data_IF_215293144620
#
_entry.id   IF_215293144620
#
_cell.length_a   1.000
_cell.length_b   1.000
_cell.length_c   1.000
_cell.angle_alpha   90.00
_cell.angle_beta   90.00
_cell.angle_gamma   90.00
#
_symmetry.space_group_name_H-M   'P 1'
#
loop_
_entity.id
_entity.type
_entity.pdbx_description
1 polymer ?
#
# COMPACT_ATOMS: atom_id res chain seq x y z
N UNK A 1 -17.67 11.37 23.09
CA UNK A 1 -16.99 10.16 22.79
C UNK A 1 -16.81 9.11 21.67
N UNK A 2 -17.34 9.83 20.32
CA UNK A 2 -17.34 8.83 18.99
C UNK A 2 -16.03 9.13 18.40
N UNK A 3 -15.85 9.73 18.25
CA UNK A 3 -14.34 10.41 17.37
C UNK A 3 -13.33 10.11 17.70
N UNK A 4 -13.09 10.14 19.05
CA UNK A 4 -11.66 9.45 19.65
C UNK A 4 -11.59 8.10 19.87
N UNK A 5 -12.86 7.46 19.60
CA UNK A 5 -12.64 5.85 19.56
C UNK A 5 -12.39 5.06 18.76
N UNK A 6 -13.10 6.37 17.15
CA UNK A 6 -12.55 6.04 15.80
C UNK A 6 -11.43 6.08 15.63
N UNK A 7 -10.79 6.98 15.93
CA UNK A 7 -9.67 7.43 15.28
C UNK A 7 -8.47 6.54 16.33
N UNK A 8 -8.91 5.97 17.27
CA UNK A 8 -7.73 4.41 17.98
C UNK A 8 -8.33 3.72 17.41
N UNK A 9 -9.42 3.25 16.73
CA UNK A 9 -9.85 1.91 16.07
C UNK A 9 -9.04 2.07 14.63
N UNK A 10 -8.95 3.36 14.21
CA UNK A 10 -8.56 3.71 12.54
C UNK A 10 -7.23 3.63 12.31
N UNK A 11 -6.59 3.92 13.62
CA UNK A 11 -5.51 4.35 13.57
C UNK A 11 -4.28 3.17 14.63
N UNK A 12 -4.96 2.08 15.24
CA UNK A 12 -4.44 1.41 16.32
C UNK A 12 -3.13 2.02 17.26
N UNK A 13 -2.26 1.21 17.07
CA UNK A 13 -0.23 1.88 18.23
C UNK A 13 0.28 3.44 17.33
N UNK A 14 -0.31 3.46 16.27
CA UNK A 14 0.35 4.73 15.58
C UNK A 14 -0.22 6.06 16.44
N UNK A 15 -1.30 6.40 16.81
CA UNK A 15 -1.67 7.05 17.33
C UNK A 15 -2.32 7.06 18.69
N UNK A 16 -2.63 8.04 19.33
CA UNK A 16 -3.54 7.55 20.38
C UNK A 16 -4.52 9.56 20.22
N UNK A 17 -5.55 9.09 20.74
CA UNK A 17 -6.68 10.08 20.33
C UNK A 17 -7.58 9.97 21.74
N UNK A 18 -7.93 11.35 22.36
CA UNK A 18 -8.52 11.14 23.63
C UNK A 18 -9.47 12.58 23.41
N UNK A 19 -10.57 12.44 24.22
CA UNK A 19 -11.88 13.74 24.52
C UNK A 19 -11.83 14.04 25.80
N UNK A 20 -11.77 15.20 26.24
CA UNK A 20 -11.67 15.90 27.06
C UNK A 20 -13.42 16.27 27.31
N UNK A 21 -14.32 15.83 26.38
CA UNK A 21 -15.71 16.58 26.89
C UNK A 21 -15.71 18.35 26.51
N UNK A 22 -14.79 18.99 26.14
CA UNK A 22 -15.21 20.06 25.16
C UNK A 22 -14.52 19.95 23.57
N UNK A 23 -15.15 20.75 22.61
CA UNK A 23 -14.73 20.74 21.44
C UNK A 23 -12.99 20.52 20.83
N UNK A 24 -12.26 20.01 21.68
CA UNK A 24 -10.51 20.04 21.47
C UNK A 24 -10.52 18.86 21.48
N UNK A 25 -10.07 18.26 20.49
CA UNK A 25 -9.57 16.86 20.32
C UNK A 25 -8.15 16.89 20.16
N UNK A 26 -7.30 15.97 20.67
CA UNK A 26 -6.07 15.57 21.14
C UNK A 26 -5.57 14.32 20.48
N UNK A 27 -4.99 14.16 19.51
CA UNK A 27 -4.42 13.19 19.06
C UNK A 27 -2.84 13.50 18.69
N UNK A 28 -2.51 12.44 20.05
CA UNK A 28 -0.78 12.23 19.82
C UNK A 28 -0.50 11.28 19.00
N UNK A 29 0.84 11.55 17.97
CA UNK A 29 1.53 10.63 17.39
C UNK A 29 2.37 9.69 18.55
N UNK A 30 2.54 8.68 18.03
CA UNK A 30 3.47 7.96 19.09
C UNK A 30 4.68 7.30 18.43
N UNK A 31 5.12 7.89 16.80
CA UNK A 31 6.00 7.80 16.66
C UNK A 31 6.49 9.54 16.01
N UNK A 32 7.74 9.56 16.25
CA UNK A 32 8.71 10.74 15.92
C UNK A 32 8.46 11.27 15.06
N UNK A 33 7.48 12.31 14.30
CA UNK A 33 7.36 13.06 13.33
C UNK A 33 5.52 13.83 13.11
N UNK A 34 5.28 15.07 12.95
CA UNK A 34 3.86 15.54 12.71
C UNK A 34 2.98 15.16 11.77
N UNK A 35 1.75 14.80 12.56
CA UNK A 35 0.97 14.38 11.83
C UNK A 35 0.04 15.03 11.39
N UNK A 36 -0.60 15.62 10.26
CA UNK A 36 -1.22 15.96 9.46
C UNK A 36 -2.84 15.22 9.69
N UNK A 37 -3.63 15.62 10.72
CA UNK A 37 -4.70 15.89 11.07
C UNK A 37 -5.92 16.18 10.00
N UNK A 38 -6.17 15.64 8.89
CA UNK A 38 -7.33 16.92 8.30
C UNK A 38 -8.80 16.75 9.07
N UNK A 39 -8.81 17.44 9.99
CA UNK A 39 -9.98 17.67 10.58
C UNK A 39 -10.81 18.89 9.89
N UNK A 40 -11.37 18.67 8.86
CA UNK A 40 -12.92 19.55 8.86
C UNK A 40 -13.59 19.24 9.60
N UNK A 41 -13.44 20.49 10.45
CA UNK A 41 -14.50 20.95 11.86
C UNK A 41 -15.15 21.75 11.55
N UNK A 42 -15.90 21.88 10.97
CA UNK A 42 -17.23 22.91 10.51
C UNK A 42 -18.08 23.35 11.37
N UNK A 43 -17.15 25.09 12.23
CA UNK A 43 -18.26 25.34 12.71
C UNK A 43 -19.02 26.17 12.16
N UNK A 44 -20.28 26.38 12.65
CA UNK A 44 -21.89 27.13 12.30
C UNK A 44 -21.61 28.51 11.72
N UNK A 45 -19.83 28.95 11.71
CA UNK A 45 -20.19 30.14 11.29
C UNK A 45 -18.75 30.06 10.24
N UNK A 46 -18.54 29.52 9.55
CA UNK A 46 -17.74 29.67 8.62
C UNK A 46 -16.78 30.12 8.24
N UNK A 47 -15.79 30.36 8.91
CA UNK A 47 -14.57 30.83 8.87
C UNK A 47 -13.24 30.03 9.13
N UNK A 48 -12.74 29.36 9.05
CA UNK A 48 -11.40 28.59 8.84
C UNK A 48 -10.34 29.22 9.24
N UNK A 49 -9.91 29.02 10.44
CA UNK A 49 -8.31 29.83 10.36
C UNK A 49 -7.26 28.45 10.89
N UNK A 50 -6.89 28.16 9.91
CA UNK A 50 -5.64 27.01 10.40
C UNK A 50 -4.13 27.42 10.06
N UNK A 51 -3.38 28.27 10.50
CA UNK A 51 -2.16 28.37 10.18
C UNK A 51 -0.86 27.26 10.81
N UNK A 52 -0.40 26.69 9.35
CA UNK A 52 0.27 25.31 9.81
C UNK A 52 1.71 26.07 9.45
N UNK A 53 2.79 25.95 10.96
CA UNK A 53 4.42 26.87 10.12
C UNK A 53 5.27 25.41 10.47
N UNK A 54 5.72 24.67 9.01
CA UNK A 54 6.65 24.39 9.04
C UNK A 54 7.90 24.54 8.85
N UNK A 55 8.64 24.76 10.34
CA UNK A 55 10.50 24.98 9.70
C UNK A 55 10.95 24.19 8.80
N UNK A 56 11.67 24.50 7.89
CA UNK A 56 12.65 24.12 7.46
C UNK A 56 13.83 22.41 7.59
N UNK A 57 13.06 21.49 7.15
CA UNK A 57 14.38 20.36 7.16
C UNK A 57 13.55 18.93 7.49
N UNK A 58 12.25 18.84 7.49
CA UNK A 58 11.66 17.48 7.18
C UNK A 58 10.55 17.45 6.38
N UNK A 59 10.18 16.76 5.71
CA UNK A 59 8.91 16.78 4.77
C UNK A 59 8.25 15.66 5.22
N UNK A 60 7.55 16.40 6.42
CA UNK A 60 7.02 15.24 7.22
C UNK A 60 5.40 15.17 6.42
N UNK A 61 4.58 14.08 5.95
CA UNK A 61 3.00 14.17 5.54
C UNK A 61 2.63 15.00 4.10
N UNK A 62 3.21 14.37 3.14
CA UNK A 62 2.58 15.00 1.78
C UNK A 62 1.33 13.90 1.77
N UNK A 63 0.08 14.35 1.86
CA UNK A 63 -1.59 13.60 1.66
C UNK A 63 -1.12 13.95 0.37
N UNK A 64 -1.41 12.95 -0.59
CA UNK A 64 -1.51 13.54 -1.76
C UNK A 64 -3.14 14.07 -1.24
N UNK A 65 -3.54 15.29 -1.87
CA UNK A 65 -4.78 15.74 -2.13
C UNK A 65 -5.73 14.64 -3.38
N UNK A 66 -6.85 15.41 -3.81
CA UNK A 66 -7.31 14.68 -4.80
C UNK A 66 -6.43 15.06 -6.36
N UNK A 67 -6.15 14.04 -6.79
CA UNK A 67 -5.45 14.32 -8.03
C UNK A 67 -4.03 13.73 -7.75
N UNK A 68 -3.05 13.45 -9.34
CA UNK A 68 -1.94 13.18 -9.72
C UNK A 68 -1.03 13.50 -8.63
N UNK A 69 -0.71 13.67 -8.13
CA UNK A 69 0.74 14.04 -7.48
C UNK A 69 2.21 13.33 -7.46
N UNK A 70 3.10 14.11 -7.42
CA UNK A 70 4.38 13.93 -7.33
C UNK A 70 5.32 14.37 -6.14
N UNK A 71 5.61 13.28 -5.16
CA UNK A 71 5.81 13.47 -3.75
C UNK A 71 7.46 13.18 -4.07
N UNK A 72 8.48 13.86 -3.23
CA UNK A 72 10.04 13.90 -3.14
C UNK A 72 10.02 13.31 -1.54
N UNK A 73 10.25 12.62 -1.49
CA UNK A 73 11.17 12.26 0.29
C UNK A 73 11.96 12.96 0.61
N UNK A 74 12.21 13.61 1.80
CA UNK A 74 13.31 14.11 2.52
C UNK A 74 14.75 13.30 2.97
N UNK A 75 15.71 13.48 3.56
CA UNK A 75 16.58 12.94 4.00
C UNK A 75 16.29 11.93 5.51
N UNK A 76 14.71 11.95 5.89
CA UNK A 76 14.25 11.73 7.27
C UNK A 76 13.37 10.18 7.13
N UNK A 77 13.31 9.94 7.80
CA UNK A 77 11.93 8.69 7.47
C UNK A 77 10.92 9.21 7.92
N UNK A 78 9.94 9.03 6.79
CA UNK A 78 9.03 9.81 6.15
C UNK A 78 7.71 8.64 6.10
N UNK A 79 6.43 9.65 6.23
CA UNK A 79 5.44 8.83 6.18
C UNK A 79 4.47 9.37 5.12
N UNK A 80 4.27 8.58 4.05
CA UNK A 80 3.42 9.40 2.85
C UNK A 80 2.50 8.88 2.71
N UNK A 81 1.33 9.21 2.55
CA UNK A 81 -0.34 8.82 2.03
C UNK A 81 -0.27 9.20 0.90
N UNK A 82 -0.40 8.28 -0.22
CA UNK A 82 -0.92 8.62 -1.70
C UNK A 82 -2.40 9.34 -1.98
N UNK A 83 -2.89 8.78 -1.21
CA UNK A 83 -4.11 10.03 -1.48
C UNK A 83 -5.02 8.96 -2.54
N UNK A 84 -6.49 9.60 -3.20
CA UNK A 84 -7.12 9.28 -4.51
C UNK A 84 -5.82 10.03 -5.61
N UNK A 85 -6.09 9.57 -6.67
CA UNK A 85 -5.24 9.75 -7.92
C UNK A 85 -3.96 8.82 -8.44
N UNK A 86 -3.05 8.90 -9.44
CA UNK A 86 -2.34 8.77 -9.72
C UNK A 86 -1.22 9.08 -9.74
N UNK A 87 -0.48 8.78 -8.68
CA UNK A 87 0.55 9.33 -7.42
C UNK A 87 2.53 9.15 -8.18
N UNK A 88 3.00 9.65 -7.97
CA UNK A 88 4.64 9.79 -7.86
C UNK A 88 5.66 9.53 -6.63
N UNK A 89 6.28 8.41 -5.76
CA UNK A 89 6.59 9.13 -4.96
C UNK A 89 8.27 8.61 -5.23
N UNK A 90 9.04 9.89 -4.84
CA UNK A 90 10.44 9.36 -5.31
C UNK A 90 11.23 9.64 -4.04
N UNK A 91 11.63 7.95 -3.43
CA UNK A 91 12.37 7.90 -1.88
C UNK A 91 13.71 7.84 -2.04
N UNK A 92 14.14 9.22 -3.21
CA UNK A 92 15.54 8.97 -3.48
C UNK A 92 16.13 9.92 -2.51
N UNK A 93 16.73 9.82 -1.53
CA UNK A 93 17.56 10.09 0.05
C UNK A 93 18.86 9.57 -0.28
N UNK A 94 19.95 10.79 0.51
CA UNK A 94 21.53 10.03 0.62
C UNK A 94 21.39 9.01 2.12
N UNK A 95 20.82 9.02 3.16
CA UNK A 95 20.58 8.08 4.15
C UNK A 95 20.14 7.21 4.12
N UNK A 96 19.38 7.09 3.04
CA UNK A 96 18.39 5.30 3.47
C UNK A 96 17.60 5.75 4.83
N UNK A 97 16.46 6.99 5.26
CA UNK A 97 15.96 6.45 6.08
C UNK A 97 14.91 5.22 5.59
N UNK A 98 14.10 5.28 6.36
CA UNK A 98 12.73 4.36 6.81
C UNK A 98 11.45 5.09 6.63
N UNK A 99 11.15 4.50 5.29
CA UNK A 99 9.88 5.51 4.89
C UNK A 99 9.00 4.25 4.90
N UNK A 100 7.76 4.87 4.92
CA UNK A 100 6.32 4.06 4.92
C UNK A 100 5.94 4.92 3.77
N UNK A 101 5.41 4.52 3.14
CA UNK A 101 4.06 4.63 1.96
C UNK A 101 2.92 4.10 1.99
N UNK A 102 1.70 4.36 2.33
CA UNK A 102 0.49 3.89 2.85
C UNK A 102 -0.23 4.20 1.44
N UNK A 103 -1.06 2.88 1.33
CA UNK A 103 -2.20 3.05 0.20
C UNK A 103 -3.39 3.28 0.83
N UNK A 104 -4.35 4.10 -0.27
CA UNK A 104 -5.38 4.13 0.66
C UNK A 104 -6.17 3.24 -0.22
N UNK A 105 -7.90 3.45 -0.57
CA UNK A 105 -9.17 2.37 -0.73
C UNK A 105 -9.27 2.84 -2.23
N UNK A 106 -8.47 4.13 -2.86
CA UNK A 106 -8.06 4.32 -3.87
C UNK A 106 -7.86 3.23 -4.93
N UNK A 107 -7.95 2.09 -5.05
CA UNK A 107 -7.47 1.15 -6.11
C UNK A 107 -8.27 1.05 -7.61
N UNK A 108 -8.21 2.28 -8.33
CA UNK A 108 -8.31 2.42 -9.57
C UNK A 108 -7.52 3.31 -10.10
N UNK A 109 -6.82 3.35 -9.23
CA UNK A 109 -5.90 4.83 -9.66
C UNK A 109 -3.64 3.89 -9.62
N UNK A 110 -3.32 4.03 -10.31
CA UNK A 110 -1.88 3.15 -10.88
C UNK A 110 -0.93 4.30 -9.79
N UNK A 111 -0.38 4.02 -8.44
CA UNK A 111 1.10 4.42 -7.96
C UNK A 111 1.84 3.77 -8.24
N UNK A 112 3.18 4.85 -8.18
CA UNK A 112 4.81 4.33 -8.50
C UNK A 112 5.38 5.10 -7.65
N UNK A 113 6.59 4.15 -6.98
CA UNK A 113 7.41 4.44 -6.06
C UNK A 113 8.98 4.18 -6.64
N UNK A 114 9.49 5.15 -6.35
CA UNK A 114 10.90 4.89 -6.58
C UNK A 114 11.63 4.81 -5.79
N UNK A 115 12.59 4.43 -5.93
CA UNK A 115 14.23 4.45 -5.05
C UNK A 115 13.45 3.67 -3.64
N UNK A 116 12.60 2.58 -3.68
CA UNK A 116 12.36 2.02 -2.39
C UNK A 116 13.42 1.22 -2.02
N UNK A 117 13.82 1.25 -0.76
CA UNK A 117 14.82 0.70 -0.01
C UNK A 117 14.19 -1.02 0.43
N UNK A 118 14.69 -1.98 -0.16
CA UNK A 118 14.61 -3.17 0.55
C UNK A 118 14.63 -3.92 1.75
N UNK A 119 13.72 -4.25 2.63
CA UNK A 119 14.44 -4.35 4.09
C UNK A 119 14.17 -3.40 4.84
N UNK A 120 13.95 -2.13 4.40
CA UNK A 120 14.09 -1.05 5.50
C UNK A 120 13.05 -0.16 5.03
N UNK A 121 12.40 0.13 3.58
CA UNK A 121 11.34 1.26 3.65
C UNK A 121 9.91 0.08 3.60
N UNK A 122 8.60 0.87 4.00
CA UNK A 122 7.42 -0.30 4.38
C UNK A 122 6.45 0.17 3.14
N UNK A 123 5.64 -0.75 2.64
CA UNK A 123 4.16 -0.62 2.13
C UNK A 123 3.37 -0.83 2.90
N UNK A 124 2.36 0.06 3.41
CA UNK A 124 1.15 0.17 4.15
C UNK A 124 -0.39 -0.06 3.77
N UNK A 125 -0.47 -1.15 3.76
CA UNK A 125 -2.15 -1.28 3.42
C UNK A 125 -2.85 -1.72 4.62
N UNK A 126 -2.82 -1.27 5.47
CA UNK A 126 -3.44 -1.15 6.74
C UNK A 126 -4.96 -0.28 6.42
N UNK A 127 -5.80 -0.66 6.54
CA UNK A 127 -7.35 -0.09 6.47
C UNK A 127 -7.37 0.11 5.08
N UNK A 128 -7.45 -0.27 4.36
CA UNK A 128 -7.77 -1.23 2.53
C UNK A 128 -8.90 -1.96 3.22
N UNK A 129 -10.00 -1.63 2.60
CA UNK A 129 -11.51 -2.59 2.46
C UNK A 129 -11.10 -3.71 1.66
N UNK A 130 -9.82 -3.83 1.47
CA UNK A 130 -9.20 -5.03 0.34
C UNK A 130 -8.79 -5.86 1.99
N UNK A 131 -8.26 -5.36 2.82
CA UNK A 131 -7.09 -6.22 3.33
C UNK A 131 -8.29 -6.52 4.88
N UNK A 132 -8.00 -7.98 5.52
CA UNK A 132 -8.29 -7.99 7.13
C UNK A 132 -7.21 -7.76 8.36
N UNK A 133 -6.03 -6.86 7.97
CA UNK A 133 -4.91 -6.55 8.91
C UNK A 133 -3.83 -7.83 9.18
N UNK A 134 -3.95 -8.93 8.15
CA UNK A 134 -3.30 -9.94 8.83
C UNK A 134 -1.94 -9.48 8.12
N UNK A 135 -1.12 -10.57 8.65
CA UNK A 135 0.35 -9.91 8.48
C UNK A 135 0.51 -10.95 6.65
N UNK A 136 0.77 -10.35 5.86
CA UNK A 136 1.53 -10.60 4.59
C UNK A 136 2.39 -11.96 4.78
N UNK A 137 2.09 -12.58 3.61
CA UNK A 137 2.52 -14.37 3.52
C UNK A 137 3.42 -14.41 1.89
N UNK A 138 5.04 -14.79 2.01
CA UNK A 138 5.45 -14.95 1.22
C UNK A 138 5.06 -16.22 0.39
N UNK A 139 5.18 -16.13 -0.71
CA UNK A 139 5.50 -17.43 -1.92
C UNK A 139 6.72 -17.55 -2.46
N UNK A 140 7.62 -18.26 -1.91
CA UNK A 140 8.76 -18.71 -2.64
C UNK A 140 8.71 -19.26 -3.76
N UNK A 141 10.05 -19.05 -4.48
CA UNK A 141 10.34 -19.36 -6.02
C UNK A 141 10.05 -20.69 -6.13
N UNK A 142 9.07 -20.90 -7.47
CA UNK A 142 8.85 -22.65 -7.95
C UNK A 142 7.93 -23.13 -6.98
N UNK A 143 7.53 -22.12 -6.02
CA UNK A 143 6.35 -23.06 -4.76
C UNK A 143 5.09 -23.95 -5.56
N UNK A 144 4.79 -24.93 -4.99
CA UNK A 144 3.51 -25.18 -5.77
C UNK A 144 2.60 -24.30 -5.32
N UNK A 145 1.43 -24.76 -5.97
CA UNK A 145 0.08 -23.67 -5.44
C UNK A 145 -0.31 -23.58 -3.83
N UNK A 146 -0.62 -22.33 -3.51
CA UNK A 146 -0.73 -21.82 -2.06
C UNK A 146 -2.04 -21.33 -1.62
N UNK A 147 -2.37 -21.83 -0.71
CA UNK A 147 -3.86 -21.23 -0.36
C UNK A 147 -3.93 -19.91 -0.27
N UNK A 148 -5.24 -19.09 -1.15
CA UNK A 148 -4.95 -18.06 -0.72
C UNK A 148 -6.16 -17.62 0.59
N UNK A 149 -5.81 -16.10 1.17
CA UNK A 149 -6.93 -15.78 2.36
C UNK A 149 -8.08 -14.51 2.10
N UNK A 150 -9.12 -14.68 2.00
CA UNK A 150 -9.62 -13.67 1.69
C UNK A 150 -9.09 -12.46 3.23
N UNK A 151 -8.71 -10.99 2.51
CA UNK A 151 -8.05 -10.24 3.14
C UNK A 151 -6.96 -10.19 3.40
N UNK A 152 -5.91 -11.21 2.32
CA UNK A 152 -4.80 -11.48 2.84
C UNK A 152 -3.81 -10.57 1.50
N UNK A 153 -2.63 -10.50 2.33
CA UNK A 153 -1.52 -9.62 0.98
C UNK A 153 -0.93 -10.83 0.59
N UNK A 154 -0.82 -10.98 -0.59
CA UNK A 154 0.14 -12.02 -1.11
C UNK A 154 1.38 -12.06 -1.69
N UNK A 155 2.69 -11.91 -1.33
CA UNK A 155 3.83 -11.85 -2.14
C UNK A 155 4.28 -13.11 -3.18
N UNK A 156 4.58 -12.95 -4.49
CA UNK A 156 5.17 -14.06 -5.33
C UNK A 156 7.03 -13.46 -5.20
N UNK A 157 7.82 -14.53 -5.01
CA UNK A 157 9.19 -13.85 -5.19
C UNK A 157 9.66 -13.59 -6.61
N UNK A 158 8.78 -14.12 -7.54
CA UNK A 158 9.22 -13.61 -8.95
C UNK A 158 8.00 -14.36 -9.98
N UNK A 159 7.98 -13.19 -10.94
CA UNK A 159 6.64 -13.12 -11.87
C UNK A 159 6.76 -14.73 -13.25
N UNK A 160 8.18 -15.14 -12.32
CA UNK A 160 8.45 -16.15 -13.26
C UNK A 160 8.27 -17.21 -12.82
N UNK A 161 7.88 -17.60 -11.50
CA UNK A 161 7.57 -18.54 -10.25
C UNK A 161 6.22 -18.98 -10.40
N UNK A 162 5.60 -18.96 -11.83
CA UNK A 162 4.22 -19.62 -12.32
C UNK A 162 4.12 -21.23 -12.12
N UNK A 163 2.91 -22.01 -11.31
CA UNK A 163 3.17 -23.40 -11.07
C UNK A 163 2.80 -24.02 -12.65
N UNK A 164 2.45 -23.55 -13.59
CA UNK A 164 2.04 -23.95 -14.85
C UNK A 164 3.12 -24.43 -15.78
N UNK A 165 2.87 -25.93 -15.82
CA UNK A 165 4.18 -26.58 -16.77
C UNK A 165 4.06 -25.74 -18.49
N UNK A 166 3.43 -24.77 -18.68
CA UNK A 166 3.44 -24.06 -20.02
C UNK A 166 4.01 -22.62 -20.36
N UNK A 167 4.20 -21.85 -21.29
CA UNK A 167 4.35 -20.86 -22.19
C UNK A 167 3.18 -19.56 -20.45
N UNK A 168 2.37 -20.03 -20.66
CA UNK A 168 1.63 -19.49 -19.78
C UNK A 168 1.80 -18.93 -18.27
N UNK A 169 2.94 -19.02 -17.82
CA UNK A 169 3.58 -18.93 -16.30
C UNK A 169 3.96 -18.33 -16.30
N UNK A 170 4.70 -17.76 -17.06
CA UNK A 170 5.64 -16.56 -17.30
C UNK A 170 5.31 -15.16 -17.97
N UNK A 171 4.67 -14.37 -16.77
CA UNK A 171 4.54 -12.67 -17.24
C UNK A 171 5.31 -12.13 -17.92
N UNK A 172 4.88 -11.89 -19.25
CA UNK A 172 5.84 -10.92 -20.11
C UNK A 172 5.80 -9.11 -19.81
N UNK A 173 4.56 -9.17 -19.59
CA UNK A 173 3.86 -8.04 -19.68
C UNK A 173 2.96 -7.84 -18.27
N UNK A 174 3.93 -7.44 -17.58
CA UNK A 174 2.95 -7.48 -15.93
C UNK A 174 2.27 -5.82 -16.10
N UNK A 175 1.76 -5.25 -17.47
CA UNK A 175 0.17 -4.54 -17.59
C UNK A 175 -1.03 -5.45 -18.42
N UNK A 176 -0.46 -6.48 -18.44
CA UNK A 176 -1.57 -7.29 -19.49
C UNK A 176 -2.05 -7.79 -18.17
N UNK A 177 -3.49 -7.45 -17.69
CA UNK A 177 -3.91 -8.61 -16.60
C UNK A 177 -4.21 -9.67 -16.76
N UNK A 178 -4.69 -9.79 -18.56
CA UNK A 178 -5.33 -11.30 -18.40
C UNK A 178 -3.47 -12.73 -18.65
N UNK A 179 -2.57 -12.07 -18.34
CA UNK A 179 -1.50 -12.58 -18.17
C UNK A 179 -1.13 -12.50 -17.14
N UNK A 180 -1.16 -11.73 -15.94
CA UNK A 180 -0.93 -11.84 -14.49
C UNK A 180 -2.46 -12.65 -14.34
N UNK A 181 -3.59 -12.85 -14.98
CA UNK A 181 -4.80 -13.13 -13.80
C UNK A 181 -4.27 -15.35 -14.65
N UNK A 182 -3.49 -15.36 -15.52
CA UNK A 182 -3.25 -16.89 -15.19
C UNK A 182 -2.16 -17.10 -15.04
N UNK A 183 -1.51 -16.18 -14.53
CA UNK A 183 -0.32 -16.29 -13.79
C UNK A 183 -0.68 -16.78 -12.38
N UNK A 184 -1.93 -15.81 -11.43
CA UNK A 184 -1.79 -15.70 -10.52
C UNK A 184 -3.12 -17.06 -10.39
N UNK A 185 -3.83 -17.38 -11.07
CA UNK A 185 -5.08 -18.70 -10.97
C UNK A 185 -3.58 -19.63 -10.97
N UNK A 186 -2.73 -19.80 -11.70
CA UNK A 186 -1.42 -20.71 -11.74
C UNK A 186 -0.91 -21.15 -10.34
N UNK A 187 -0.53 -20.01 -9.87
CA UNK A 187 -0.27 -19.80 -8.46
C UNK A 187 -0.96 -19.90 -6.96
N UNK A 188 -2.09 -19.66 -6.77
CA UNK A 188 -2.61 -19.75 -5.95
C UNK A 188 -4.06 -20.35 -6.11
N UNK A 189 -4.80 -21.06 -5.45
CA UNK A 189 -6.00 -22.04 -4.37
C UNK A 189 -6.98 -20.71 -4.21
N UNK A 190 -7.92 -20.14 -4.85
CA UNK A 190 -8.67 -19.03 -4.54
C UNK A 190 -10.25 -19.14 -4.42
N UNK A 191 -10.87 -18.94 -3.58
CA UNK A 191 -12.25 -19.43 -3.37
C UNK A 191 -13.07 -18.47 -4.21
N UNK A 192 -14.20 -18.40 -4.10
CA UNK A 192 -15.41 -18.03 -4.68
C UNK A 192 -15.33 -16.44 -3.18
N UNK A 193 -15.30 -15.16 -3.72
CA UNK A 193 -15.35 -13.94 -3.04
C UNK A 193 -14.29 -13.53 -2.16
N UNK A 194 -13.15 -14.38 -2.40
CA UNK A 194 -11.95 -14.02 -1.69
C UNK A 194 -11.24 -12.56 -2.40
N UNK A 195 -11.26 -11.84 -1.60
CA UNK A 195 -10.27 -10.25 -1.83
C UNK A 195 -9.11 -10.26 -1.21
N UNK A 196 -8.62 -9.07 -1.69
CA UNK A 196 -6.96 -9.12 -1.36
C UNK A 196 -6.01 -8.61 -2.18
N UNK A 197 -4.81 -8.55 -1.72
CA UNK A 197 -3.44 -7.75 -2.82
C UNK A 197 -2.59 -9.04 -3.15
N UNK A 198 -2.27 -8.85 -4.32
CA UNK A 198 -0.73 -10.09 -4.92
C UNK A 198 0.19 -8.91 -5.08
N UNK A 199 1.50 -9.07 -4.78
CA UNK A 199 2.29 -8.19 -5.15
C UNK A 199 3.45 -9.98 -6.21
N UNK A 200 3.56 -9.29 -7.25
CA UNK A 200 4.64 -10.03 -7.80
C UNK A 200 5.67 -9.30 -8.44
N UNK A 201 6.94 -9.69 -7.57
CA UNK A 201 8.12 -8.81 -8.00
C UNK A 201 8.82 -9.50 -9.63
N UNK A 202 9.30 -8.47 -10.23
CA UNK A 202 9.77 -8.46 -11.81
C UNK A 202 11.18 -8.40 -11.50
N UNK A 203 12.14 -9.42 -11.21
CA UNK A 203 13.28 -9.61 -10.97
C UNK A 203 14.17 -9.19 -12.15
N UNK A 204 13.55 -9.50 -13.08
CA UNK A 204 14.25 -9.24 -14.89
C UNK A 204 14.21 -7.41 -14.80
N UNK A 205 12.97 -7.32 -14.89
CA UNK A 205 12.69 -5.81 -14.78
C UNK A 205 13.43 -4.83 -13.69
N UNK A 206 13.85 -5.62 -12.52
CA UNK A 206 14.01 -4.69 -11.32
C UNK A 206 13.11 -4.05 -10.43
N UNK A 207 11.57 -4.41 -10.88
CA UNK A 207 10.24 -3.94 -10.68
C UNK A 207 9.63 -4.70 -9.24
N UNK A 208 8.54 -4.39 -9.32
CA UNK A 208 7.88 -5.16 -8.39
C UNK A 208 6.00 -4.58 -8.97
N UNK A 209 5.03 -5.53 -8.99
CA UNK A 209 3.60 -4.84 -9.49
C UNK A 209 2.72 -5.48 -8.31
N UNK A 210 1.93 -4.51 -8.01
CA UNK A 210 0.50 -4.61 -6.83
C UNK A 210 -0.65 -4.27 -7.42
N UNK A 211 -1.20 -5.66 -7.03
CA UNK A 211 -2.74 -5.80 -7.57
C UNK A 211 -3.41 -5.83 -6.30
N UNK A 212 -4.84 -4.97 -7.19
CA UNK A 212 -6.19 -5.32 -6.17
C UNK A 212 -6.61 -6.50 -6.91
N UNK A 213 -6.66 -7.23 -5.94
CA UNK A 213 -7.94 -8.35 -6.55
C UNK A 213 -9.34 -8.70 -5.84
N UNK A 214 -10.08 -7.90 -6.69
CA UNK A 214 -11.66 -7.96 -6.09
C UNK A 214 -12.11 -9.38 -6.02
N UNK A 215 -12.96 -9.63 -5.43
CA UNK A 215 -13.64 -11.35 -5.31
C UNK A 215 -14.33 -11.81 -6.33
N UNK A 216 -13.39 -13.08 -6.15
CA UNK A 216 -14.02 -13.79 -7.65
C UNK A 216 -15.55 -14.14 -7.92
N UNK A 217 -16.09 -14.21 -8.98
CA UNK A 217 -17.53 -14.86 -8.78
C UNK A 217 -17.50 -16.20 -8.54
N UNK A 218 -16.66 -16.96 -9.24
CA UNK A 218 -16.59 -18.59 -9.89
C UNK A 218 -15.18 -19.04 -9.17
N UNK A 219 -14.70 -18.98 -8.37
CA UNK A 219 -13.05 -19.21 -8.07
C UNK A 219 -12.52 -19.61 -9.20
N UNK A 220 -12.17 -18.68 -9.96
CA UNK A 220 -11.30 -18.43 -11.25
C UNK A 220 -11.53 -17.23 -11.31
N UNK A 221 -9.82 -16.85 -11.85
CA UNK A 221 -9.58 -15.26 -11.73
C UNK A 221 -9.66 -14.52 -13.42
N UNK A 222 -9.82 -13.72 -13.64
CA UNK A 222 -9.90 -13.14 -15.03
C UNK A 222 -9.29 -12.30 -15.25
N UNK A 223 -8.84 -11.24 -16.23
CA UNK A 223 -8.36 -9.52 -16.00
C UNK A 223 -9.49 -8.57 -15.76
N UNK A 224 -10.80 -9.17 -15.27
CA UNK A 224 -11.50 -8.17 -15.10
C UNK A 224 -11.98 -8.11 -13.14
N UNK A 225 -11.22 -8.96 -12.81
CA UNK A 225 -11.41 -9.07 -10.71
C UNK A 225 -10.02 -8.72 -10.49
N UNK A 226 -9.01 -8.28 -11.50
CA UNK A 226 -7.80 -7.17 -10.65
C UNK A 226 -7.85 -6.19 -11.44
N UNK A 227 -7.24 -5.36 -10.60
CA UNK A 227 -6.81 -4.06 -10.86
C UNK A 227 -5.05 -3.49 -10.89
N UNK A 228 -4.45 -3.12 -11.26
CA UNK A 228 -2.85 -3.05 -11.04
C UNK A 228 -3.11 -1.64 -10.27
N UNK A 229 -2.76 -1.58 -8.76
CA UNK A 229 -2.60 -0.16 -8.10
C UNK A 229 -1.50 0.40 -7.65
N UNK A 230 -0.40 -0.44 -8.10
CA UNK A 230 1.19 0.15 -7.71
C UNK A 230 1.84 -0.48 -8.81
N UNK A 231 3.18 0.22 -8.73
CA UNK A 231 4.40 -0.10 -8.96
C UNK A 231 5.70 0.31 -8.38
N UNK A 232 6.84 -0.46 -7.48
CA UNK A 232 7.95 -0.55 -6.76
C UNK A 232 8.84 0.00 -8.15
N UNK A 233 9.45 0.47 -8.84
CA UNK A 233 10.33 0.60 -9.51
C UNK A 233 11.69 0.51 -8.98
N UNK A 234 13.07 -0.16 -9.42
CA UNK A 234 14.02 -0.20 -9.24
C UNK A 234 14.00 -1.32 -8.23
N UNK A 235 13.62 -1.78 -7.65
CA UNK A 235 14.08 -3.08 -6.24
C UNK A 235 15.07 -3.78 -6.67
N UNK A 236 15.46 -3.41 -8.17
CA UNK A 236 17.25 -4.25 -8.03
C UNK A 236 16.43 -5.90 -7.79
N UNK A 237 17.96 -6.59 -7.42
CA UNK A 237 18.05 -8.06 -7.36
C UNK A 237 17.35 -8.55 -6.63
N UNK A 238 16.92 -7.93 -5.33
CA UNK A 238 16.12 -8.30 -4.00
C UNK A 238 14.76 -8.46 -4.09
N UNK A 239 14.14 -9.03 -4.15
CA UNK A 239 12.41 -9.20 -4.04
C UNK A 239 12.26 -8.50 -2.82
N UNK A 240 10.65 -8.12 -3.01
CA UNK A 240 10.19 -7.36 -2.32
C UNK A 240 10.00 -8.77 -1.08
N UNK A 241 9.64 -8.83 -0.04
CA UNK A 241 9.06 -9.77 1.23
C UNK A 241 7.87 -9.53 1.95
N UNK A 242 7.58 -10.17 3.33
CA UNK A 242 6.95 -10.16 3.65
C UNK A 242 7.55 -9.01 4.81
N UNK A 243 8.36 -8.29 5.06
CA UNK A 243 9.01 -7.59 6.27
C UNK A 243 8.82 -5.65 5.53
N UNK A 244 8.78 -6.07 4.03
CA UNK A 244 8.43 -4.76 3.40
C UNK A 244 6.86 -4.28 3.74
N UNK A 245 6.04 -5.18 3.98
CA UNK A 245 4.64 -4.90 4.17
C UNK A 245 4.12 -5.02 5.53
N UNK A 246 3.26 -3.85 5.72
CA UNK A 246 2.22 -4.05 7.06
C UNK A 246 0.62 -3.90 6.22
N UNK A 247 -0.21 -4.69 6.30
CA UNK A 247 -1.22 -4.82 6.33
C UNK A 247 -2.68 -5.45 7.00
#
# INVERSE_FOLDING_TARGET
EGIASAVNAAFGDLVTASDDGEVTFTITSLVDGITAIDADVTDDEGTTNVEFSAAAGAVEGTLGADGNDTIYAGEGADLIFLGDGTNTVDLTETTSAADVVHFTNAVDDQQTIVSFAINKDTLDFNGMDLTDGEAAVDIAADAATAEFGAGAVTVFANGADGTGSGDESVIVDYTDLVDVAAFIEAGLDIGSGEEGIVIINDLAGDDAYIYALDGTADANITSADLDLIGVVSNIGSTPLDANDIVA
#
